data_IF_416328020852
#
_entry.id   IF_416328020852
#
_cell.length_a   1.000
_cell.length_b   1.000
_cell.length_c   1.000
_cell.angle_alpha   90.00
_cell.angle_beta   90.00
_cell.angle_gamma   90.00
#
_symmetry.space_group_name_H-M   'P 1'
#
loop_
_entity.id
_entity.type
_entity.pdbx_description
1 polymer ?
#
# COMPACT_ATOMS: atom_id res chain seq x y z
N UNK A 1 -27.26 -4.78 11.85
CA UNK A 1 -27.68 -6.18 12.05
C UNK A 1 -26.51 -6.66 11.00
N UNK A 2 -25.76 -8.23 11.44
CA UNK A 2 -25.25 -8.64 10.12
C UNK A 2 -25.75 -9.24 9.45
N UNK A 3 -25.34 -10.27 8.61
CA UNK A 3 -25.89 -10.90 7.58
C UNK A 3 -26.70 -12.13 8.49
N UNK A 4 -27.66 -12.65 7.71
CA UNK A 4 -28.28 -13.79 8.32
C UNK A 4 -27.00 -15.11 8.25
N UNK A 5 -26.36 -15.06 7.67
CA UNK A 5 -25.34 -16.17 7.51
C UNK A 5 -24.28 -15.88 8.61
N UNK A 6 -24.30 -14.79 9.57
CA UNK A 6 -23.84 -14.42 10.37
C UNK A 6 -23.94 -14.26 12.09
N UNK A 7 -22.66 -14.46 12.66
CA UNK A 7 -23.72 -14.28 13.86
C UNK A 7 -24.50 -13.09 14.24
N UNK A 8 -25.65 -12.93 15.10
CA UNK A 8 -26.20 -11.79 15.03
C UNK A 8 -25.74 -10.69 15.87
N UNK A 9 -24.95 -9.72 15.39
CA UNK A 9 -24.75 -9.16 16.23
C UNK A 9 -24.77 -7.36 15.60
N UNK A 10 -24.34 -6.08 16.25
CA UNK A 10 -24.27 -5.16 16.19
C UNK A 10 -23.10 -5.09 15.50
N UNK A 11 -23.03 -4.14 14.14
CA UNK A 11 -21.71 -3.54 13.58
C UNK A 11 -21.82 -2.22 13.47
N UNK A 12 -20.57 -1.73 14.55
CA UNK A 12 -20.75 0.01 14.64
C UNK A 12 -19.39 0.23 13.83
N UNK A 13 -19.62 0.82 12.81
CA UNK A 13 -18.26 1.65 11.95
C UNK A 13 -17.89 3.06 11.83
N UNK A 14 -17.37 3.41 12.92
CA UNK A 14 -17.37 4.86 13.44
C UNK A 14 -16.45 5.31 12.19
N UNK A 15 -15.37 4.94 11.36
CA UNK A 15 -14.58 5.41 10.84
C UNK A 15 -14.92 5.19 8.93
N UNK A 16 -16.57 4.89 8.89
CA UNK A 16 -16.95 4.62 7.76
C UNK A 16 -17.16 5.90 6.48
N UNK A 17 -16.93 7.20 6.76
CA UNK A 17 -16.70 8.15 6.28
C UNK A 17 -15.78 8.40 6.16
N UNK A 18 -14.74 7.57 6.52
CA UNK A 18 -13.12 8.41 6.26
C UNK A 18 -12.64 7.91 5.23
N UNK A 19 -12.02 8.90 4.66
CA UNK A 19 -11.09 9.08 3.18
C UNK A 19 -9.34 8.14 3.99
N UNK A 20 -8.82 7.63 2.19
CA UNK A 20 -7.78 7.37 2.66
C UNK A 20 -6.79 8.49 3.07
N UNK A 21 -6.66 9.68 3.12
CA UNK A 21 -6.30 10.59 3.40
C UNK A 21 -6.16 11.02 4.71
N UNK A 22 -7.37 11.15 5.42
CA UNK A 22 -7.96 11.21 6.47
C UNK A 22 -7.66 10.00 7.65
N UNK A 23 -7.49 9.07 6.89
CA UNK A 23 -6.77 7.86 8.25
C UNK A 23 -5.37 8.80 8.23
N UNK A 24 -4.31 8.93 7.41
CA UNK A 24 -3.36 9.16 7.40
C UNK A 24 -3.00 10.34 8.01
N UNK A 25 -3.76 11.49 7.99
CA UNK A 25 -3.66 12.68 8.60
C UNK A 25 -3.64 12.57 9.83
N UNK A 26 -4.40 11.31 10.32
CA UNK A 26 -4.71 11.34 11.72
C UNK A 26 -3.63 10.41 12.16
N UNK A 27 -3.29 9.65 11.57
CA UNK A 27 -2.56 8.52 11.88
C UNK A 27 -0.89 9.19 12.32
N UNK A 28 -0.76 10.16 11.44
CA UNK A 28 1.15 11.11 11.33
C UNK A 28 0.45 12.32 12.77
N UNK A 29 -0.64 12.48 12.33
CA UNK A 29 -0.68 13.98 13.47
C UNK A 29 -0.72 13.50 15.08
N UNK A 30 -1.30 12.13 15.07
CA UNK A 30 -1.41 11.81 16.27
C UNK A 30 -0.82 10.69 16.78
N UNK A 31 0.47 10.65 16.24
CA UNK A 31 2.24 9.61 15.99
C UNK A 31 1.43 8.34 16.49
N UNK A 32 0.37 7.62 15.64
CA UNK A 32 -0.29 6.88 16.08
C UNK A 32 0.78 5.23 15.69
N UNK A 33 1.02 4.62 16.25
CA UNK A 33 1.52 3.51 15.76
C UNK A 33 1.31 2.78 14.61
N UNK A 34 2.22 2.49 13.94
CA UNK A 34 1.39 2.00 12.35
C UNK A 34 2.47 0.59 11.94
N UNK A 35 1.86 -0.19 11.41
CA UNK A 35 2.57 -1.49 10.36
C UNK A 35 4.02 -0.66 9.23
N UNK A 36 5.28 -0.78 9.85
CA UNK A 36 6.52 -0.35 8.96
C UNK A 36 6.30 -0.71 7.93
N UNK A 37 5.63 -1.90 6.93
CA UNK A 37 5.24 -2.22 5.57
C UNK A 37 4.31 -0.87 4.90
N UNK A 38 3.79 0.18 5.57
CA UNK A 38 3.56 1.52 5.04
C UNK A 38 4.35 2.28 5.05
N UNK A 39 5.43 2.28 5.68
CA UNK A 39 6.56 3.01 5.47
C UNK A 39 7.67 2.55 3.74
N UNK A 40 6.86 1.65 3.59
CA UNK A 40 7.71 1.20 2.14
C UNK A 40 6.93 1.11 1.19
N UNK A 41 5.57 1.68 0.77
CA UNK A 41 4.98 2.01 0.02
C UNK A 41 3.74 1.15 0.32
N UNK A 42 3.82 -0.17 0.96
CA UNK A 42 2.59 -0.60 0.99
C UNK A 42 1.23 0.07 1.33
N UNK A 43 0.12 0.40 0.53
CA UNK A 43 -0.92 0.92 0.44
C UNK A 43 -2.00 0.21 0.90
N UNK A 44 -2.37 -0.83 1.06
CA UNK A 44 -3.42 -2.11 1.39
C UNK A 44 -2.63 -3.69 1.97
N UNK A 45 -2.79 -4.12 3.53
CA UNK A 45 -2.22 -5.22 3.73
C UNK A 45 -3.02 -6.12 3.35
N UNK A 46 -2.77 -7.64 2.95
CA UNK A 46 -3.53 -8.54 3.00
C UNK A 46 -2.45 -9.99 3.05
N UNK A 47 -2.63 -10.80 2.10
CA UNK A 47 -2.09 -12.11 2.40
C UNK A 47 -0.81 -12.04 1.44
N UNK A 48 0.33 -12.87 2.38
CA UNK A 48 1.85 -12.59 2.00
C UNK A 48 2.05 -12.97 0.21
N UNK A 49 0.88 -13.87 -0.50
CA UNK A 49 1.25 -14.24 -1.46
C UNK A 49 0.77 -12.85 -2.70
N UNK A 50 0.01 -12.09 -2.31
CA UNK A 50 -1.12 -11.13 -3.17
C UNK A 50 -0.48 -9.83 -3.01
N UNK A 51 0.00 -9.59 -2.01
CA UNK A 51 0.40 -7.74 -1.41
C UNK A 51 1.47 -7.58 -1.91
N UNK A 52 1.73 -6.13 -2.51
CA UNK A 52 2.71 -5.77 -3.27
C UNK A 52 2.70 -4.30 -2.92
N UNK A 53 4.47 -3.63 -2.98
CA UNK A 53 4.06 -1.83 -2.62
C UNK A 53 3.18 -1.41 -3.86
N UNK A 54 2.50 -0.47 -3.46
CA UNK A 54 1.16 0.45 -4.46
C UNK A 54 2.54 0.67 -5.97
N UNK A 55 2.07 0.30 -7.29
CA UNK A 55 3.13 0.97 -8.12
C UNK A 55 2.79 2.37 -8.47
N UNK A 56 1.97 2.98 -7.93
CA UNK A 56 1.69 4.45 -8.02
C UNK A 56 2.48 5.14 -7.21
N UNK A 57 3.27 4.86 -6.14
CA UNK A 57 3.92 5.39 -5.17
C UNK A 57 5.27 4.88 -5.87
N UNK A 58 6.34 4.20 -6.78
CA UNK A 58 7.16 3.66 -7.35
C UNK A 58 8.15 4.97 -8.14
N UNK A 59 8.90 5.22 -7.41
CA UNK A 59 10.15 6.04 -8.65
C UNK A 59 11.94 4.96 -8.60
N UNK A 60 12.59 6.15 -9.05
CA UNK A 60 13.93 5.44 -9.54
C UNK A 60 14.89 6.64 -7.65
N UNK A 61 15.29 5.64 -7.55
CA UNK A 61 16.65 6.35 -6.53
C UNK A 61 17.61 7.14 -7.13
N UNK A 62 18.52 7.70 -6.13
CA UNK A 62 19.74 8.58 -6.59
C UNK A 62 20.60 6.95 -7.25
N UNK A 63 20.35 6.09 -7.02
CA UNK A 63 21.28 4.54 -7.13
C UNK A 63 20.87 4.38 -8.80
N UNK A 64 19.72 4.84 -9.29
CA UNK A 64 18.96 3.98 -9.97
C UNK A 64 18.19 2.27 -9.41
N UNK A 65 17.93 2.56 -8.53
CA UNK A 65 17.11 1.35 -8.00
C UNK A 65 15.57 1.87 -8.18
N UNK A 66 14.26 0.67 -8.12
CA UNK A 66 13.67 0.61 -7.36
C UNK A 66 13.36 0.99 -6.30
N UNK A 67 12.38 2.18 -5.78
CA UNK A 67 12.29 2.44 -4.79
C UNK A 67 10.79 2.77 -4.07
N UNK A 68 10.12 3.17 -3.14
CA UNK A 68 8.57 3.41 -2.74
C UNK A 68 8.41 4.48 -1.91
N UNK A 69 7.64 5.53 -2.12
CA UNK A 69 7.34 6.46 -1.30
C UNK A 69 6.54 5.97 -0.26
N UNK A 70 6.28 6.51 1.03
CA UNK A 70 5.06 6.03 1.91
C UNK A 70 4.01 5.90 1.82
N UNK A 71 3.17 5.41 2.34
CA UNK A 71 1.65 5.01 1.84
C UNK A 71 0.59 6.48 2.20
N UNK A 72 0.96 7.30 2.72
CA UNK A 72 0.28 8.43 3.07
C UNK A 72 0.96 9.58 1.78
N UNK A 73 1.61 9.34 0.74
CA UNK A 73 2.13 10.09 -0.44
C UNK A 73 1.45 9.58 -1.56
N UNK A 74 0.56 8.52 -1.24
CA UNK A 74 -0.31 7.94 -2.08
C UNK A 74 -1.31 9.26 -2.77
N UNK A 75 -1.50 10.27 -3.96
CA UNK A 75 -2.19 10.94 -4.09
C UNK A 75 -3.86 10.59 -4.65
N UNK A 76 -3.99 9.45 -5.05
CA UNK A 76 -5.66 9.46 -5.25
C UNK A 76 -5.79 7.74 -4.35
N UNK A 77 -6.32 7.96 -3.49
CA UNK A 77 -7.17 6.95 -2.46
C UNK A 77 -8.00 5.80 -3.12
N UNK A 78 -8.00 5.97 -4.50
CA UNK A 78 -8.67 5.20 -5.29
C UNK A 78 -7.85 3.99 -5.37
N UNK A 79 -6.63 4.36 -5.68
CA UNK A 79 -5.88 3.61 -6.00
C UNK A 79 -4.93 2.26 -4.97
N UNK A 80 -5.61 2.41 -3.56
CA UNK A 80 -5.56 2.08 -2.50
C UNK A 80 -4.97 0.48 -2.35
N UNK A 81 -5.96 0.05 -3.49
CA UNK A 81 -5.55 -1.63 -3.71
C UNK A 81 -5.08 -2.16 -4.41
N UNK A 82 -3.98 -1.24 -6.01
CA UNK A 82 -3.13 -1.17 -7.31
C UNK A 82 -2.34 -2.20 -6.67
N UNK A 83 -1.82 -2.69 -5.62
CA UNK A 83 -0.56 -3.38 -5.16
C UNK A 83 -1.29 -4.62 -5.10
N UNK A 84 -2.66 -5.48 -5.46
CA UNK A 84 -2.93 -6.39 -5.46
C UNK A 84 -3.43 -7.17 -6.87
N UNK A 85 -3.11 -6.41 -7.62
CA UNK A 85 -4.09 -6.43 -9.59
C UNK A 85 -2.99 -7.25 -9.88
N UNK A 86 -1.19 -7.21 -9.72
CA UNK A 86 -0.06 -8.22 -10.49
C UNK A 86 0.74 -8.00 -9.13
N UNK A 87 1.89 -8.83 -8.93
CA UNK A 87 3.10 -8.24 -8.88
C UNK A 87 4.27 -8.00 -9.59
N UNK A 88 5.11 -7.32 -9.13
CA UNK A 88 5.55 -6.53 -10.05
C UNK A 88 6.63 -7.93 -11.37
N UNK A 89 5.92 -7.57 -12.14
CA UNK A 89 6.06 -8.78 -13.41
C UNK A 89 7.76 -8.54 -13.33
N UNK A 90 8.93 -9.02 -13.54
CA UNK A 90 9.93 -8.96 -14.60
C UNK A 90 9.58 -8.71 -15.96
N UNK A 91 10.27 -7.46 -16.11
CA UNK A 91 10.39 -7.47 -17.31
C UNK A 91 9.71 -6.90 -18.18
N UNK A 92 8.97 -6.00 -18.36
CA UNK A 92 8.40 -5.59 -20.19
C UNK A 92 8.48 -4.31 -20.30
N UNK A 93 9.34 -3.51 -20.92
CA UNK A 93 9.66 -2.80 -21.39
C UNK A 93 9.60 -1.00 -21.35
N UNK A 94 9.38 -1.16 -20.01
CA UNK A 94 9.31 0.43 -19.31
C UNK A 94 10.80 0.68 -18.81
N UNK A 95 11.91 -0.11 -18.27
CA UNK A 95 12.89 0.54 -17.32
C UNK A 95 13.40 -0.52 -18.26
N UNK A 96 14.23 -0.39 -19.22
CA UNK A 96 15.49 -0.89 -19.65
C UNK A 96 16.66 -0.19 -19.12
N UNK A 97 17.16 -0.36 -18.04
CA UNK A 97 18.31 -0.14 -17.08
C UNK A 97 18.35 -0.17 -15.92
N UNK A 98 17.30 -1.00 -15.06
CA UNK A 98 17.09 -1.05 -13.42
C UNK A 98 17.64 -2.55 -13.39
N UNK A 99 18.84 -2.68 -12.90
CA UNK A 99 19.34 -3.81 -12.57
C UNK A 99 18.78 -3.85 -10.89
N UNK A 100 17.57 -4.85 -11.13
CA UNK A 100 16.50 -5.42 -9.91
C UNK A 100 17.47 -6.34 -8.85
N UNK A 101 18.48 -6.89 -9.87
CA UNK A 101 19.25 -8.13 -8.61
C UNK A 101 20.34 -6.98 -7.79
N UNK A 102 20.38 -5.88 -7.86
CA UNK A 102 21.60 -5.29 -6.93
C UNK A 102 20.31 -4.42 -6.17
N UNK A 103 19.22 -4.65 -6.00
CA UNK A 103 18.20 -4.16 -5.00
C UNK A 103 17.27 -4.48 -4.35
N UNK A 104 17.61 -6.03 -4.60
CA UNK A 104 16.85 -7.02 -3.58
C UNK A 104 17.48 -7.71 -2.78
N UNK A 105 18.27 -7.73 -1.84
CA UNK A 105 18.71 -7.97 -0.99
C UNK A 105 17.42 -7.93 0.34
N UNK A 106 17.36 -9.33 0.90
CA UNK A 106 16.53 -9.84 1.88
C UNK A 106 17.62 -9.87 2.48
#
# INVERSE_FOLDING_TARGET
KTDPNWPQIVRVSPLLNWSYHQIWSYVLQRRVPYCSLYAQGYTSIGSTFNTWPNPALAYTDRYGCLSYHAAWKLPDGAAERAGRQAAPTHVGNAYSGINIESCINL
#
